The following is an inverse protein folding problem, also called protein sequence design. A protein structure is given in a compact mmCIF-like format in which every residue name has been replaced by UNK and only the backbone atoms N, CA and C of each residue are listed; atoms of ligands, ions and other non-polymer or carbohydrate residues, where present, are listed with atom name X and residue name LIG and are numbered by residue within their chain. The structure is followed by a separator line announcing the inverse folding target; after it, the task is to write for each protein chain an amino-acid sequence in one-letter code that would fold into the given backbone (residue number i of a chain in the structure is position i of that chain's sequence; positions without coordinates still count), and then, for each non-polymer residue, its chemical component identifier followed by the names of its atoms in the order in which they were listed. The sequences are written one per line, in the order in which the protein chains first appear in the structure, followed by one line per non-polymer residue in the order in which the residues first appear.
data_IF_278483056173
#
_entry.id   IF_278483056173
#
_cell.length_a   1.000
_cell.length_b   1.000
_cell.length_c   1.000
_cell.angle_alpha   90.00
_cell.angle_beta   90.00
_cell.angle_gamma   90.00
#
_symmetry.space_group_name_H-M   'P 1'
#
loop_
_entity.id
_entity.type
_entity.pdbx_description
1 polymer ?
#
# COMPACT_ATOMS: atom_id res chain seq x y z
N UNK A 1 11.60 38.08 11.30
CA UNK A 1 12.57 37.05 11.12
C UNK A 1 11.67 35.53 12.16
N UNK A 2 10.78 35.70 12.56
CA UNK A 2 10.12 34.49 13.77
C UNK A 2 9.04 33.72 12.60
N UNK A 3 8.32 34.72 11.56
CA UNK A 3 8.00 34.11 10.54
C UNK A 3 8.84 32.70 9.67
N UNK A 4 9.80 33.38 9.51
CA UNK A 4 10.90 32.56 8.77
C UNK A 4 10.97 31.33 8.59
N UNK A 5 10.93 30.72 10.22
CA UNK A 5 11.41 29.46 11.56
C UNK A 5 10.33 29.23 11.22
N UNK A 6 8.96 29.39 11.40
CA UNK A 6 7.28 28.72 11.65
C UNK A 6 7.32 27.67 9.79
N UNK A 7 7.39 28.80 9.18
CA UNK A 7 7.68 28.12 7.78
C UNK A 7 8.21 27.14 7.44
N UNK A 8 9.31 27.22 7.61
CA UNK A 8 10.80 26.09 7.74
C UNK A 8 10.74 24.84 8.27
N UNK A 9 9.94 24.96 9.72
CA UNK A 9 9.26 24.14 10.52
C UNK A 9 8.00 23.22 10.24
N UNK A 10 7.01 24.08 9.65
CA UNK A 10 5.83 23.36 8.95
C UNK A 10 6.68 22.47 7.58
N UNK A 11 7.37 23.17 6.75
CA UNK A 11 8.01 22.29 5.58
C UNK A 11 8.99 21.15 6.14
N UNK A 12 9.49 20.97 7.39
CA UNK A 12 10.03 19.92 7.32
C UNK A 12 9.41 19.00 8.00
N UNK A 13 7.99 19.34 8.97
CA UNK A 13 7.31 18.28 8.98
C UNK A 13 6.32 17.40 8.12
N UNK A 14 6.04 18.50 7.32
CA UNK A 14 5.36 18.03 5.51
C UNK A 14 6.59 17.17 5.28
N UNK A 15 7.74 16.89 4.78
CA UNK A 15 8.58 16.14 4.69
C UNK A 15 8.92 15.23 5.10
N UNK A 16 9.21 14.87 6.94
CA UNK A 16 8.66 13.66 7.17
C UNK A 16 7.53 12.81 7.17
N UNK A 17 6.30 13.60 7.03
CA UNK A 17 5.22 12.52 6.65
C UNK A 17 5.02 11.91 5.53
N UNK A 18 5.29 12.47 4.26
CA UNK A 18 5.98 12.23 3.45
C UNK A 18 6.60 10.82 3.24
N UNK A 19 8.28 11.14 3.98
CA UNK A 19 8.73 10.34 4.07
C UNK A 19 8.55 9.13 4.38
N UNK A 20 7.59 9.10 5.82
CA UNK A 20 7.13 8.06 6.44
C UNK A 20 5.58 7.17 5.70
N UNK A 21 5.19 7.96 5.28
CA UNK A 21 4.39 7.65 4.35
C UNK A 21 4.72 6.81 3.18
N UNK A 22 5.63 7.12 2.51
CA UNK A 22 6.36 6.15 1.31
C UNK A 22 7.24 5.00 2.23
N UNK A 23 7.04 5.20 3.28
CA UNK A 23 8.29 3.99 3.48
C UNK A 23 7.34 3.23 4.02
N UNK A 24 6.15 3.16 4.55
CA UNK A 24 4.91 2.37 5.04
C UNK A 24 4.54 1.94 3.47
N UNK A 25 3.95 2.75 2.26
CA UNK A 25 3.81 2.23 0.93
C UNK A 25 5.18 1.15 0.92
N UNK A 26 5.97 1.57 0.56
CA UNK A 26 7.46 0.62 0.31
C UNK A 26 7.14 -1.01 0.77
N UNK A 27 6.90 -0.70 2.44
CA UNK A 27 6.91 -2.02 3.53
C UNK A 27 5.76 -3.01 2.50
N UNK A 28 4.36 -1.86 2.71
CA UNK A 28 3.33 -2.94 2.05
C UNK A 28 3.46 -3.32 0.66
N UNK A 29 4.34 -2.93 -0.21
CA UNK A 29 4.59 -3.40 -1.32
C UNK A 29 5.08 -4.65 -0.99
N UNK A 30 6.39 -4.79 -0.51
CA UNK A 30 7.31 -6.04 -0.02
C UNK A 30 6.55 -7.09 0.56
N UNK A 31 5.55 -6.85 0.95
CA UNK A 31 4.62 -7.85 2.33
C UNK A 31 3.55 -8.45 0.34
N UNK A 32 3.19 -7.93 -0.02
CA UNK A 32 2.70 -8.27 -1.67
C UNK A 32 3.60 -9.29 -2.14
N UNK A 33 5.12 -8.69 -2.62
CA UNK A 33 5.67 -9.30 -2.76
C UNK A 33 6.10 -11.07 -2.08
N UNK A 34 5.91 -11.25 -1.47
CA UNK A 34 6.17 -11.75 0.09
C UNK A 34 4.95 -12.49 -0.15
N UNK A 35 3.90 -12.44 -0.48
CA UNK A 35 2.80 -13.56 -0.36
C UNK A 35 2.38 -13.90 -1.06
N UNK A 36 2.94 -12.96 -2.84
CA UNK A 36 2.99 -13.68 -4.03
C UNK A 36 4.08 -14.64 -3.99
N UNK A 37 5.17 -14.92 -3.64
CA UNK A 37 6.36 -16.09 -4.17
C UNK A 37 5.93 -17.02 -2.87
N UNK A 38 5.11 -16.87 -1.83
CA UNK A 38 4.62 -17.90 -1.10
C UNK A 38 3.38 -18.62 -1.80
N UNK A 39 2.62 -18.16 -2.52
CA UNK A 39 1.60 -18.59 -3.13
C UNK A 39 1.95 -19.24 -4.21
N UNK A 40 3.08 -18.83 -4.70
CA UNK A 40 3.99 -19.45 -6.09
C UNK A 40 4.71 -20.64 -5.60
N UNK A 41 5.26 -20.73 -4.39
CA UNK A 41 5.85 -22.18 -3.41
C UNK A 41 4.90 -22.98 -3.64
N UNK A 42 3.64 -22.51 -2.95
CA UNK A 42 2.72 -23.74 -2.54
C UNK A 42 1.79 -23.79 -3.99
N UNK A 43 2.18 -23.38 -5.07
CA UNK A 43 1.16 -23.47 -6.16
C UNK A 43 2.07 -24.06 -7.86
N UNK A 44 3.23 -24.30 -6.86
CA UNK A 44 4.96 -25.30 -8.23
C UNK A 44 4.24 -26.12 -9.12
N UNK A 45 3.66 -27.06 -8.44
CA UNK A 45 3.30 -28.20 -8.94
C UNK A 45 1.89 -27.75 -9.75
N UNK A 46 1.30 -27.42 -9.88
CA UNK A 46 0.06 -27.26 -10.45
C UNK A 46 0.63 -26.17 -11.87
N UNK A 47 1.29 -24.96 -11.40
CA UNK A 47 2.04 -24.31 -12.77
C UNK A 47 2.63 -25.28 -13.68
N UNK A 48 3.88 -25.96 -13.09
CA UNK A 48 4.53 -26.88 -13.88
C UNK A 48 3.62 -28.17 -14.68
N UNK A 49 2.14 -28.42 -14.06
CA UNK A 49 1.42 -29.24 -14.82
C UNK A 49 0.39 -28.18 -16.10
N UNK A 50 0.12 -27.24 -15.60
CA UNK A 50 -0.39 -26.05 -16.44
C UNK A 50 0.36 -25.88 -17.94
N UNK A 51 1.69 -26.23 -17.45
CA UNK A 51 2.85 -25.55 -18.72
C UNK A 51 3.48 -26.37 -19.36
N UNK A 52 2.90 -28.52 -18.88
CA UNK A 52 3.09 -29.27 -19.39
C UNK A 52 1.96 -29.60 -20.58
N UNK A 53 0.34 -28.89 -20.19
CA UNK A 53 -0.71 -28.99 -20.88
C UNK A 53 -0.16 -27.80 -22.32
N UNK A 54 0.71 -26.70 -22.19
CA UNK A 54 1.19 -25.96 -23.27
C UNK A 54 0.73 -24.61 -23.15
N UNK A 55 0.45 -24.36 -21.61
CA UNK A 55 0.25 -22.83 -20.96
C UNK A 55 1.34 -21.83 -21.29
N UNK A 56 1.75 -20.75 -22.00
CA UNK A 56 2.46 -20.19 -22.36
C UNK A 56 2.82 -19.33 -20.85
N UNK A 57 4.26 -18.78 -21.00
CA UNK A 57 4.41 -18.30 -19.88
C UNK A 57 4.14 -16.46 -19.62
N UNK A 58 3.40 -16.38 -20.55
CA UNK A 58 3.08 -14.89 -20.06
C UNK A 58 1.84 -15.41 -20.02
N UNK A 59 1.41 -15.82 -20.15
CA UNK A 59 -0.18 -16.45 -19.32
C UNK A 59 -0.10 -16.30 -17.92
N UNK A 60 1.19 -16.98 -17.62
CA UNK A 60 1.43 -17.62 -15.86
C UNK A 60 1.60 -16.09 -15.40
N UNK A 61 2.22 -14.83 -16.07
CA UNK A 61 2.54 -13.82 -15.96
C UNK A 61 1.68 -13.32 -15.66
N UNK A 62 0.43 -12.61 -16.14
CA UNK A 62 -0.85 -12.70 -16.39
C UNK A 62 -1.43 -12.55 -15.15
N UNK A 63 -1.46 -14.42 -15.02
CA UNK A 63 -2.08 -14.36 -13.62
C UNK A 63 -1.62 -14.01 -12.69
N UNK A 64 -0.41 -13.91 -12.66
CA UNK A 64 -0.15 -13.15 -10.87
C UNK A 64 0.38 -11.68 -11.05
N UNK A 65 -0.43 -11.14 -12.48
CA UNK A 65 0.00 -9.94 -12.14
C UNK A 65 -1.48 -9.08 -11.79
N UNK A 66 -2.38 -9.89 -12.01
CA UNK A 66 -3.82 -10.01 -11.94
C UNK A 66 -4.01 -10.19 -10.27
N UNK A 67 -3.54 -11.00 -9.95
CA UNK A 67 -3.86 -11.58 -8.92
C UNK A 67 -2.91 -10.12 -7.41
N UNK A 68 -2.07 -10.11 -8.37
CA UNK A 68 -1.15 -8.67 -7.30
C UNK A 68 -2.15 -7.38 -7.66
N UNK A 69 -3.26 -7.00 -8.65
CA UNK A 69 -3.61 -5.98 -8.65
C UNK A 69 -4.91 -6.29 -7.74
N UNK A 70 -5.51 -7.33 -7.97
CA UNK A 70 -7.09 -7.71 -7.16
C UNK A 70 -6.79 -7.67 -5.90
N UNK A 71 -5.40 -8.12 -5.29
CA UNK A 71 -5.19 -7.53 -3.87
C UNK A 71 -4.72 -6.39 -3.23
N UNK A 72 -3.90 -6.03 -4.06
CA UNK A 72 -3.74 -4.61 -4.01
C UNK A 72 -5.30 -3.38 -3.98
N UNK A 73 -5.80 -3.54 -4.84
CA UNK A 73 -7.21 -2.83 -5.08
C UNK A 73 -8.12 -2.88 -4.02
N UNK A 74 -8.46 -4.51 -3.56
CA UNK A 74 -8.83 -4.70 -2.66
C UNK A 74 -8.75 -3.92 -0.82
N UNK A 75 -6.80 -4.17 -1.17
CA UNK A 75 -6.17 -3.41 0.49
C UNK A 75 -6.11 -2.36 0.09
N UNK A 76 -6.03 -1.13 -1.03
CA UNK A 76 -6.20 0.29 -0.70
C UNK A 76 -7.35 0.90 -0.94
N UNK A 77 -8.81 0.07 -1.18
CA UNK A 77 -9.71 0.32 -1.24
C UNK A 77 -10.59 0.48 0.62
N UNK A 78 -10.07 -1.20 1.04
CA UNK A 78 -10.46 -0.74 2.71
C UNK A 78 -10.00 -0.13 3.18
N UNK A 79 -8.29 0.29 2.81
CA UNK A 79 -7.55 1.04 3.60
C UNK A 79 -8.01 2.41 3.88
N UNK A 80 -8.60 3.05 2.35
CA UNK A 80 -8.64 4.91 1.94
C UNK A 80 -9.98 4.84 2.69
N UNK A 81 -11.55 3.45 2.85
CA UNK A 81 -12.72 3.69 3.52
C UNK A 81 -11.97 3.94 4.69
N UNK A 82 -11.00 3.17 5.43
CA UNK A 82 -10.90 3.53 7.22
C UNK A 82 -10.41 4.42 7.81
N UNK A 83 -9.39 4.65 6.66
CA UNK A 83 -8.46 6.25 6.86
C UNK A 83 -9.83 7.47 6.73
N UNK A 84 -10.41 7.14 5.64
CA UNK A 84 -11.26 8.68 5.64
C UNK A 84 -12.17 8.23 7.08
N UNK A 85 -12.50 7.14 7.09
CA UNK A 85 -13.75 7.24 8.64
C UNK A 85 -13.55 7.53 9.40
N UNK A 86 -11.43 7.16 9.92
CA UNK A 86 -10.79 7.79 11.30
C UNK A 86 -10.83 9.19 11.24
N UNK A 87 -10.71 10.03 9.76
CA UNK A 87 -10.30 10.96 9.49
C UNK A 87 -12.01 11.84 10.25
N UNK A 88 -12.82 11.46 9.21
CA UNK A 88 -14.19 11.89 9.97
C UNK A 88 -14.41 11.67 11.48
N UNK A 89 -14.10 10.66 11.60
CA UNK A 89 -14.52 10.51 13.49
C UNK A 89 -13.51 11.50 14.24
N UNK A 90 -12.07 11.85 13.79
CA UNK A 90 -11.32 12.93 14.44
C UNK A 90 -11.47 14.27 14.40
N UNK A 91 -12.80 14.49 13.05
CA UNK A 91 -12.96 16.06 12.49
C UNK A 91 -14.70 16.14 13.36
N UNK A 92 -14.73 15.14 14.10
CA UNK A 92 -16.07 15.01 14.70
C UNK A 92 -15.96 15.95 16.31
N UNK A 93 -17.20 16.63 16.39
CA UNK A 93 -16.72 17.36 17.90
C UNK A 93 -17.19 16.18 19.05
N UNK A 94 -17.32 15.09 18.75
CA UNK A 94 -17.32 14.04 19.60
C UNK A 94 -15.46 13.89 20.48
N UNK A 95 -14.75 14.04 18.88
CA UNK A 95 -13.10 13.26 19.82
C UNK A 95 -12.95 15.05 20.72
N UNK A 96 -13.48 15.90 20.04
CA UNK A 96 -13.19 16.96 20.99
C UNK A 96 -13.42 16.48 22.55
N UNK A 97 -14.57 16.76 22.58
CA UNK A 97 -15.31 16.40 24.17
C UNK A 97 -14.39 15.69 24.96
N UNK A 98 -14.10 14.47 24.15
CA UNK A 98 -12.99 13.36 24.71
C UNK A 98 -11.86 13.78 25.06
N UNK A 99 -10.96 14.82 24.44
CA UNK A 99 -9.86 14.69 24.41
C UNK A 99 -9.56 16.25 25.01
N UNK A 100 -10.55 17.21 25.03
CA UNK A 100 -10.76 19.13 25.30
C UNK A 100 -9.58 18.87 26.86
N UNK A 101 -10.12 17.39 27.79
CA UNK A 101 -9.11 17.40 29.17
C UNK A 101 -7.98 17.14 28.87
N UNK A 102 -7.29 16.30 28.06
CA UNK A 102 -6.31 16.30 27.82
C UNK A 102 -5.04 17.00 26.93
N UNK A 103 -5.78 17.79 25.98
CA UNK A 103 -5.03 18.58 24.90
C UNK A 103 -4.91 20.16 25.51
N UNK A 104 -5.60 20.53 26.81
CA UNK A 104 -5.54 21.66 27.29
C UNK A 104 -4.25 21.90 27.68
N UNK A 105 -3.40 20.84 28.02
CA UNK A 105 -2.34 20.47 28.70
C UNK A 105 -1.12 21.28 27.87
N UNK A 106 -1.57 20.91 25.98
CA UNK A 106 0.00 21.24 25.16
C UNK A 106 -0.68 22.46 24.28
N UNK A 107 -1.26 23.03 25.05
CA UNK A 107 -1.49 24.09 23.85
C UNK A 107 -2.38 23.99 22.82
N UNK A 108 -3.22 22.85 22.21
CA UNK A 108 -3.82 22.84 20.71
C UNK A 108 -5.07 22.57 21.05
N UNK A 109 -5.59 23.91 20.16
CA UNK A 109 -6.83 23.74 20.56
C UNK A 109 -7.83 23.14 19.50
N UNK A 110 -7.37 22.59 18.62
CA UNK A 110 -8.09 21.71 17.77
C UNK A 110 -7.28 20.75 16.41
N UNK A 111 -7.26 19.65 16.32
CA UNK A 111 -6.79 18.97 15.30
C UNK A 111 -7.56 19.83 13.92
N UNK A 112 -6.52 20.78 13.25
CA UNK A 112 -6.94 20.71 11.70
C UNK A 112 -6.56 19.64 10.89
N UNK A 113 -8.03 19.02 10.41
CA UNK A 113 -8.00 18.05 9.35
C UNK A 113 -8.55 19.00 7.85
N UNK A 114 -7.32 19.06 7.31
CA UNK A 114 -7.70 19.12 5.71
C UNK A 114 -7.81 18.18 4.83
N UNK A 115 -8.67 17.54 4.81
CA UNK A 115 -8.37 16.46 3.47
C UNK A 115 -8.98 17.23 2.31
N UNK A 116 -8.01 16.91 1.47
CA UNK A 116 -7.47 17.39 0.19
C UNK A 116 -7.72 15.94 -0.92
N UNK A 117 -8.76 15.76 -1.63
CA UNK A 117 -8.65 14.76 -2.20
C UNK A 117 -7.81 14.68 -3.72
N UNK A 118 -7.29 16.04 -3.97
CA UNK A 118 -5.77 15.81 -4.37
C UNK A 118 -4.90 14.45 -4.31
N UNK A 119 -4.50 15.03 -3.12
CA UNK A 119 -3.51 13.82 -1.57
C UNK A 119 -4.25 12.57 -1.90
N UNK A 120 -5.35 12.77 -1.75
CA UNK A 120 -5.79 10.73 -1.45
C UNK A 120 -5.82 10.17 -2.59
N UNK A 121 -6.16 10.71 -4.06
CA UNK A 121 -6.02 10.34 -5.35
C UNK A 121 -4.54 10.28 -5.32
N UNK A 122 -3.74 11.16 -5.44
CA UNK A 122 -2.08 11.14 -5.59
C UNK A 122 -1.50 9.89 -4.85
N UNK A 123 -1.95 9.89 -3.88
CA UNK A 123 -1.50 8.32 -3.11
C UNK A 123 -2.28 6.98 -3.45
N UNK A 124 -3.39 6.72 -3.57
CA UNK A 124 -4.04 5.57 -4.42
C UNK A 124 -3.52 5.56 -5.62
N UNK A 125 -3.53 6.17 -6.64
CA UNK A 125 -2.40 6.15 -7.61
C UNK A 125 -1.11 5.90 -7.34
N UNK A 126 -0.20 6.29 -6.55
CA UNK A 126 0.85 6.37 -6.22
C UNK A 126 0.80 4.74 -5.44
N UNK A 127 0.47 3.91 -5.12
CA UNK A 127 0.28 2.76 -4.16
C UNK A 127 0.33 1.89 -5.09
N UNK A 128 -0.72 2.01 -6.18
CA UNK A 128 -1.52 1.09 -7.16
C UNK A 128 -0.38 0.84 -8.22
N UNK A 129 0.28 2.34 -8.34
CA UNK A 129 1.50 1.64 -9.69
C UNK A 129 2.66 0.94 -8.41
N UNK A 130 3.16 1.55 -7.28
CA UNK A 130 4.09 0.50 -6.68
C UNK A 130 4.13 -0.46 -6.66
N UNK A 131 2.80 -1.17 -5.93
CA UNK A 131 2.76 -2.72 -5.92
C UNK A 131 2.32 -3.17 -7.13
N UNK A 132 1.83 -2.74 -8.44
CA UNK A 132 1.63 -3.02 -9.80
C UNK A 132 3.50 -3.30 -10.20
N UNK A 133 4.42 -2.59 -9.97
CA UNK A 133 5.58 -2.66 -10.63
C UNK A 133 6.29 -3.38 -9.20
N UNK A 134 5.82 -3.71 -8.20
CA UNK A 134 6.31 -5.15 -7.34
C UNK A 134 5.75 -6.46 -7.16
N UNK A 135 5.01 -6.83 -8.02
CA UNK A 135 4.24 -7.98 -8.13
C UNK A 135 4.80 -8.24 -9.92
N UNK A 136 5.68 -7.41 -10.42
CA UNK A 136 6.52 -7.96 -11.54
C UNK A 136 7.11 -9.34 -11.29
N UNK A 137 8.48 -9.01 -10.31
CA UNK A 137 8.91 -9.88 -10.02
C UNK A 137 8.67 -11.37 -9.56
N UNK A 138 8.04 -11.53 -9.03
CA UNK A 138 7.37 -12.87 -8.42
C UNK A 138 6.64 -13.44 -9.64
N UNK A 139 5.87 -12.17 -10.27
CA UNK A 139 5.15 -12.76 -11.68
C UNK A 139 6.43 -13.80 -12.83
N UNK A 140 7.36 -12.77 -12.71
CA UNK A 140 8.89 -13.09 -13.98
C UNK A 140 9.32 -15.01 -13.46
N UNK A 141 8.88 -14.77 -11.94
CA UNK A 141 9.78 -15.99 -10.69
C UNK A 141 8.76 -17.41 -11.18
N UNK A 142 7.13 -16.85 -11.57
CA UNK A 142 6.35 -17.79 -11.80
C UNK A 142 6.89 -18.22 -13.19
N UNK A 143 7.18 -18.11 -13.86
CA UNK A 143 7.12 -18.35 -15.50
C UNK A 143 8.62 -19.05 -15.47
N UNK A 144 9.63 -19.13 -14.63
CA UNK A 144 11.16 -19.55 -14.72
C UNK A 144 10.61 -21.09 -14.00
N UNK A 145 9.35 -21.21 -13.73
CA UNK A 145 9.51 -23.09 -13.04
C UNK A 145 9.46 -24.15 -14.33
N UNK A 146 10.53 -24.67 -14.42
CA UNK A 146 10.93 -25.86 -15.16
C UNK A 146 10.02 -27.40 -15.05
N UNK A 147 8.93 -27.69 -16.08
CA UNK A 147 7.98 -28.71 -15.44
C UNK A 147 9.04 -30.00 -15.02
N UNK A 148 10.31 -30.20 -15.90
CA UNK A 148 11.24 -31.90 -15.54
C UNK A 148 11.33 -31.49 -14.19
N UNK A 149 11.56 -30.58 -13.40
CA UNK A 149 12.34 -30.46 -12.00
C UNK A 149 11.33 -30.64 -10.91
N UNK A 150 10.23 -30.55 -11.08
CA UNK A 150 9.14 -30.47 -9.97
C UNK A 150 8.32 -31.81 -10.43
N UNK A 151 8.34 -32.69 -11.53
CA UNK A 151 7.77 -33.77 -11.85
C UNK A 151 8.05 -34.74 -11.10
N UNK A 152 9.76 -34.77 -11.33
CA UNK A 152 10.30 -36.14 -10.84
C UNK A 152 10.35 -36.17 -9.10
#
# INVERSE_FOLDING_TARGET
SQFGTLWRAVGMERSLVFLLTSLIIVIAAFNVVAMLMMMLNEKKEQIAILKTIGMSDMKIIQIFLYLGLIISFWGISIGTLLGLLMSFFIASSYFDVIISGYLQWYFISYLPTDLRIEWIISIILGSLLITSFASIYPARSASKIIPAKILR
#
